data_IF_599403974320
#
_entry.id   IF_599403974320
#
_cell.length_a   1.000
_cell.length_b   1.000
_cell.length_c   1.000
_cell.angle_alpha   90.00
_cell.angle_beta   90.00
_cell.angle_gamma   90.00
#
_symmetry.space_group_name_H-M   'P 1'
#
loop_
_entity.id
_entity.type
_entity.pdbx_description
1 polymer ?
#
# COMPACT_ATOMS: atom_id res chain seq x y z
N UNK A 1 15.26 14.53 -0.63
CA UNK A 1 15.51 13.71 -1.81
C UNK A 1 15.42 12.21 -1.12
N UNK A 2 14.26 11.26 -0.78
CA UNK A 2 14.81 9.90 -0.52
C UNK A 2 14.48 9.18 -1.80
N UNK A 3 15.86 9.01 -2.03
CA UNK A 3 16.15 7.87 -3.42
C UNK A 3 15.28 6.60 -3.12
N UNK A 4 13.81 6.37 -3.26
CA UNK A 4 13.36 5.06 -3.36
C UNK A 4 13.86 3.99 -4.16
N UNK A 5 14.34 3.26 -2.64
CA UNK A 5 15.20 2.21 -2.66
C UNK A 5 14.04 1.40 -3.69
N UNK A 6 14.11 0.14 -4.61
CA UNK A 6 13.65 -0.91 -5.60
C UNK A 6 12.70 -1.54 -4.76
N UNK A 7 13.29 -2.25 -3.38
CA UNK A 7 13.79 -2.79 -2.42
C UNK A 7 11.85 -2.33 -1.35
N UNK A 8 11.64 -1.18 -1.56
CA UNK A 8 10.14 -0.39 -0.82
C UNK A 8 9.31 -0.80 -1.55
N UNK A 9 9.16 -0.45 -2.95
CA UNK A 9 8.54 -0.28 -4.50
C UNK A 9 7.58 -1.85 -4.09
N UNK A 10 7.97 -2.98 -4.33
CA UNK A 10 7.83 -4.46 -4.16
C UNK A 10 7.05 -4.59 -2.64
N UNK A 11 7.39 -4.31 -1.78
CA UNK A 11 6.66 -4.22 -0.35
C UNK A 11 5.54 -2.85 -0.14
N UNK A 12 5.57 -2.12 -0.75
CA UNK A 12 4.53 -1.12 -0.98
C UNK A 12 3.38 -2.20 -1.99
N UNK A 13 3.68 -2.69 -3.21
CA UNK A 13 2.86 -3.86 -3.85
C UNK A 13 2.18 -5.07 -3.16
N UNK A 14 3.15 -5.53 -2.64
CA UNK A 14 2.65 -6.82 -1.29
C UNK A 14 1.90 -6.37 -0.04
N UNK A 15 2.12 -4.77 0.30
CA UNK A 15 0.77 -5.03 1.56
C UNK A 15 -0.49 -4.32 0.94
N UNK A 16 -0.39 -3.55 -0.42
CA UNK A 16 -1.64 -3.31 -1.05
C UNK A 16 -2.65 -4.68 -1.64
N UNK A 17 -1.95 -5.92 -2.29
CA UNK A 17 -2.02 -6.81 -2.73
C UNK A 17 -2.59 -7.75 -1.72
N UNK A 18 -2.10 -7.69 -0.09
CA UNK A 18 -2.63 -8.39 0.81
C UNK A 18 -3.82 -7.85 1.45
N UNK A 19 -3.63 -6.74 1.16
CA UNK A 19 -5.23 -6.30 2.00
C UNK A 19 -6.39 -5.96 0.81
N UNK A 20 -5.92 -5.68 -0.33
CA UNK A 20 -7.00 -5.23 -1.10
C UNK A 20 -7.26 -6.59 -2.19
N UNK A 21 -6.32 -7.60 -2.38
CA UNK A 21 -6.26 -8.62 -3.30
C UNK A 21 -6.19 -7.98 -4.75
N UNK A 22 -5.93 -7.14 -5.05
CA UNK A 22 -5.85 -6.31 -6.65
C UNK A 22 -4.56 -6.83 -7.20
N UNK A 23 -4.87 -7.11 -8.83
CA UNK A 23 -4.08 -7.94 -9.30
C UNK A 23 -2.86 -7.13 -9.41
N UNK A 24 -1.56 -7.98 -9.73
CA UNK A 24 -0.21 -7.62 -10.09
C UNK A 24 -0.21 -6.39 -10.91
N UNK A 25 -0.71 -6.54 -12.00
CA UNK A 25 -0.43 -5.93 -13.36
C UNK A 25 -0.87 -4.53 -12.73
N UNK A 26 -2.32 -4.37 -11.91
CA UNK A 26 -2.92 -3.30 -11.89
C UNK A 26 -2.37 -2.49 -10.77
N UNK A 27 -1.42 -2.77 -9.93
CA UNK A 27 -0.63 -2.32 -9.25
C UNK A 27 0.54 -1.84 -9.50
N UNK A 28 1.07 -2.27 -10.32
CA UNK A 28 2.36 -2.01 -11.09
C UNK A 28 2.18 -0.33 -11.96
N UNK A 29 0.41 -0.41 -12.58
CA UNK A 29 0.12 0.53 -13.27
C UNK A 29 0.08 1.81 -12.34
N UNK A 30 -0.25 1.71 -11.05
CA UNK A 30 -0.32 3.01 -10.00
C UNK A 30 0.91 4.04 -10.16
N UNK A 31 0.68 5.03 -10.17
CA UNK A 31 1.65 6.00 -9.61
C UNK A 31 1.86 6.08 -8.53
N UNK A 32 3.25 6.54 -7.90
CA UNK A 32 3.91 6.51 -6.58
C UNK A 32 3.02 6.89 -5.35
N UNK A 33 2.47 8.31 -5.84
CA UNK A 33 1.31 9.00 -5.11
C UNK A 33 0.08 8.25 -4.50
N UNK A 34 -0.85 7.39 -5.78
CA UNK A 34 -1.28 6.35 -5.81
C UNK A 34 -1.90 5.60 -4.60
N UNK A 35 0.00 5.14 -4.74
CA UNK A 35 -0.07 3.37 -3.75
C UNK A 35 -0.04 4.27 -2.10
N UNK A 36 1.09 5.39 -2.41
CA UNK A 36 1.38 5.72 -0.82
C UNK A 36 -0.09 5.77 -0.45
N UNK A 37 -1.13 6.72 -0.90
CA UNK A 37 -2.49 6.74 -1.02
C UNK A 37 -3.47 5.80 0.00
N UNK A 38 -3.25 4.69 -0.78
CA UNK A 38 -4.12 3.52 0.05
C UNK A 38 -3.24 2.78 0.63
N UNK A 39 -1.96 3.16 1.03
CA UNK A 39 -1.48 2.53 2.22
C UNK A 39 -1.41 3.00 3.15
N UNK A 40 -1.78 4.44 3.15
CA UNK A 40 -2.53 5.26 4.28
C UNK A 40 -3.95 4.80 4.83
N UNK A 41 -4.84 4.40 3.42
CA UNK A 41 -6.09 4.11 3.63
C UNK A 41 -6.19 2.87 4.86
N UNK A 42 -6.17 1.79 4.01
CA UNK A 42 -5.22 0.45 4.95
C UNK A 42 -5.40 0.40 6.46
N UNK A 43 -4.21 1.28 6.78
CA UNK A 43 -3.48 1.64 7.64
C UNK A 43 -4.46 2.60 8.64
N UNK A 44 -4.98 3.46 8.39
CA UNK A 44 -6.23 4.05 9.27
C UNK A 44 -7.26 3.03 9.17
N UNK A 45 -7.58 1.84 8.19
CA UNK A 45 -8.40 1.19 8.98
C UNK A 45 -8.40 0.24 9.99
N UNK A 46 -7.39 -0.02 9.63
CA UNK A 46 -6.55 -0.93 10.82
C UNK A 46 -6.45 -0.61 11.84
N UNK A 47 -5.81 0.74 12.10
CA UNK A 47 -5.60 1.19 13.56
C UNK A 47 -7.22 1.90 13.93
N UNK A 48 -8.39 1.94 13.33
CA UNK A 48 -9.70 2.26 13.96
C UNK A 48 -10.67 0.93 14.53
N UNK A 49 -9.99 -0.06 13.85
CA UNK A 49 -9.88 -1.75 14.10
C UNK A 49 -9.25 -2.00 15.28
N UNK A 50 -7.98 -1.89 15.34
CA UNK A 50 -7.78 -2.09 16.79
C UNK A 50 -8.03 -1.22 17.37
N UNK A 51 -8.54 0.23 17.46
CA UNK A 51 -9.22 0.93 18.70
C UNK A 51 -10.82 0.61 19.19
N UNK A 52 -11.34 -0.46 18.12
CA UNK A 52 -12.75 -0.98 18.69
C UNK A 52 -12.32 -2.34 19.23
N UNK A 53 -11.39 -2.35 20.03
CA UNK A 53 -11.41 -3.31 20.91
C UNK A 53 -11.03 -3.39 22.63
#
# INVERSE_FOLDING_TARGET
>A
MKTYAPEDLRSELAYIAYHFHWPHDQLLDMDHIERRSWISQITLINRRLAEGT
#
